data_IF_797666515560
#
_entry.id   IF_797666515560
#
_cell.length_a   1.000
_cell.length_b   1.000
_cell.length_c   1.000
_cell.angle_alpha   90.00
_cell.angle_beta   90.00
_cell.angle_gamma   90.00
#
_symmetry.space_group_name_H-M   'P 1'
#
loop_
_entity.id
_entity.type
_entity.pdbx_description
1 polymer ?
#
# COMPACT_ATOMS: atom_id res chain seq x y z
N UNK A 1 0.51 -2.69 12.88
CA UNK A 1 0.39 -2.05 12.61
C UNK A 1 1.04 -0.95 13.53
N UNK A 2 1.36 0.10 12.41
CA UNK A 2 1.97 1.26 12.35
C UNK A 2 1.76 2.03 13.46
N UNK A 3 2.50 2.06 14.47
CA UNK A 3 2.52 2.70 15.62
C UNK A 3 3.01 4.23 15.82
N UNK A 4 2.21 5.53 15.40
CA UNK A 4 2.75 6.39 15.43
C UNK A 4 2.64 7.40 16.88
N UNK A 5 3.28 7.30 17.42
CA UNK A 5 3.56 7.93 18.86
C UNK A 5 4.48 9.03 18.90
N UNK A 6 4.51 9.71 17.68
CA UNK A 6 5.38 10.94 17.84
C UNK A 6 4.96 12.03 18.63
N UNK A 7 5.95 12.88 18.80
CA UNK A 7 5.23 14.11 19.83
C UNK A 7 5.30 15.57 18.71
N UNK A 8 4.47 16.54 19.45
CA UNK A 8 4.19 17.46 18.42
C UNK A 8 5.97 17.96 17.28
N UNK A 9 6.53 18.04 18.13
CA UNK A 9 8.29 18.46 17.60
C UNK A 9 8.90 17.79 16.55
N UNK A 10 8.35 16.19 17.35
CA UNK A 10 8.92 15.09 15.99
C UNK A 10 8.04 15.45 14.39
N UNK A 11 6.71 15.34 14.22
CA UNK A 11 5.82 15.49 13.75
C UNK A 11 6.39 17.17 12.82
N UNK A 12 6.48 18.22 13.30
CA UNK A 12 7.08 19.23 12.93
C UNK A 12 8.44 18.98 12.33
N UNK A 13 9.33 17.96 12.97
CA UNK A 13 10.40 17.95 12.14
C UNK A 13 10.53 17.04 11.29
N UNK A 14 9.66 15.69 11.01
CA UNK A 14 9.00 14.88 9.93
C UNK A 14 8.93 15.65 8.26
N UNK A 15 7.50 16.59 8.90
CA UNK A 15 7.31 17.74 7.72
C UNK A 15 8.44 18.46 6.88
N UNK A 16 9.33 18.69 8.05
CA UNK A 16 10.27 19.90 7.30
C UNK A 16 11.36 19.14 6.94
N UNK A 17 11.82 17.96 7.23
CA UNK A 17 12.42 16.90 6.74
C UNK A 17 11.67 16.38 5.15
N UNK A 18 10.82 15.53 5.21
CA UNK A 18 9.66 15.50 4.08
C UNK A 18 10.40 16.71 2.99
N UNK A 19 9.67 17.44 3.29
CA UNK A 19 9.89 19.30 2.17
C UNK A 19 11.41 19.75 2.21
N UNK A 20 12.22 19.25 2.97
CA UNK A 20 13.82 19.21 2.46
C UNK A 20 14.27 18.76 1.55
N UNK A 21 14.24 17.39 2.06
CA UNK A 21 14.35 16.02 0.98
C UNK A 21 14.16 15.94 -0.62
N UNK A 22 12.75 16.39 -0.59
CA UNK A 22 12.86 16.10 -2.19
C UNK A 22 11.50 17.53 -1.86
N UNK A 23 12.15 18.72 -2.24
CA UNK A 23 11.75 20.23 -2.52
C UNK A 23 10.43 20.15 -3.87
N UNK A 24 9.69 20.93 -4.01
CA UNK A 24 8.60 20.88 -4.81
C UNK A 24 9.62 21.74 -6.64
N UNK A 25 10.11 22.29 -5.70
CA UNK A 25 10.97 22.97 -7.38
C UNK A 25 10.24 23.80 -7.55
N UNK A 26 10.20 23.74 -9.05
CA UNK A 26 9.25 24.40 -10.16
C UNK A 26 8.29 24.33 -10.23
N UNK A 27 7.82 22.77 -9.36
CA UNK A 27 6.30 21.80 -10.10
C UNK A 27 5.22 23.09 -9.53
N UNK A 28 4.26 23.06 -10.40
CA UNK A 28 3.23 23.92 -10.02
C UNK A 28 2.00 22.90 -9.11
N UNK A 29 2.00 21.53 -9.28
CA UNK A 29 1.18 20.25 -9.00
C UNK A 29 2.17 20.11 -7.17
N UNK A 30 3.45 20.80 -7.55
CA UNK A 30 3.54 21.05 -5.38
C UNK A 30 2.98 19.64 -4.54
N UNK A 31 3.20 18.23 -5.33
CA UNK A 31 2.97 17.13 -5.00
C UNK A 31 3.80 16.90 -3.27
N UNK A 32 5.15 16.89 -2.84
CA UNK A 32 5.71 17.16 -1.95
C UNK A 32 4.99 18.08 -0.10
N UNK A 33 4.64 18.86 -0.77
CA UNK A 33 4.06 19.91 0.11
C UNK A 33 2.46 19.30 0.26
N UNK A 34 1.74 18.77 -0.77
CA UNK A 34 0.65 18.39 -0.99
C UNK A 34 0.58 17.29 0.17
N UNK A 35 1.57 15.90 0.00
CA UNK A 35 1.82 15.03 0.77
C UNK A 35 2.00 15.03 2.17
N UNK A 36 2.69 16.14 2.67
CA UNK A 36 3.20 16.66 4.26
C UNK A 36 1.46 17.34 4.53
N UNK A 37 0.83 17.56 3.59
CA UNK A 37 -0.48 18.24 4.32
C UNK A 37 -1.64 17.37 4.59
N UNK A 38 -1.39 16.12 3.37
CA UNK A 38 -2.28 15.12 3.33
C UNK A 38 -1.97 14.16 4.92
N UNK A 39 -1.06 14.08 5.21
CA UNK A 39 -0.20 13.03 6.34
C UNK A 39 -0.57 14.09 7.85
N UNK A 40 -0.53 15.64 7.70
CA UNK A 40 -0.80 16.57 8.65
C UNK A 40 -2.50 15.81 9.08
N UNK A 41 -3.23 16.49 8.14
CA UNK A 41 -4.72 16.73 8.31
C UNK A 41 -5.14 15.18 8.67
N UNK A 42 -5.15 13.93 7.77
CA UNK A 42 -5.35 12.51 8.13
C UNK A 42 -4.77 11.84 9.46
N UNK A 43 -3.54 11.47 8.89
CA UNK A 43 -2.80 10.96 9.40
C UNK A 43 -2.43 11.17 11.20
N UNK A 44 -1.67 12.67 11.13
CA UNK A 44 -1.04 13.23 12.58
C UNK A 44 -2.38 14.03 13.17
N UNK A 45 -3.60 14.30 12.22
CA UNK A 45 -4.24 15.16 12.91
C UNK A 45 -3.49 16.74 13.73
N UNK A 46 -2.52 17.22 13.01
CA UNK A 46 -2.04 17.93 13.20
C UNK A 46 -2.11 18.92 12.45
N UNK A 47 -3.56 20.40 12.29
CA UNK A 47 -3.74 21.13 11.61
C UNK A 47 -3.09 22.79 11.89
N UNK A 48 -2.67 22.42 13.45
CA UNK A 48 -1.90 23.80 13.64
C UNK A 48 -0.83 24.15 12.89
N UNK A 49 0.16 23.18 12.42
CA UNK A 49 1.59 22.97 11.95
C UNK A 49 1.28 23.73 10.67
N UNK A 50 2.02 24.75 10.08
CA UNK A 50 1.74 25.41 9.06
C UNK A 50 2.85 25.15 8.21
N UNK A 51 2.79 23.80 7.31
CA UNK A 51 3.93 23.69 6.26
C UNK A 51 4.46 24.63 5.79
N UNK A 52 3.80 26.08 5.37
CA UNK A 52 4.51 27.17 4.48
C UNK A 52 5.51 27.63 5.09
N UNK A 53 6.19 27.72 6.57
CA UNK A 53 7.06 28.07 7.32
C UNK A 53 7.90 27.28 8.24
N UNK A 54 7.95 26.37 7.74
CA UNK A 54 8.34 25.37 8.45
C UNK A 54 10.14 25.46 8.26
N UNK A 55 10.98 25.64 8.74
CA UNK A 55 12.69 25.66 8.95
C UNK A 55 12.88 24.65 8.03
N UNK A 56 13.85 24.83 7.18
CA UNK A 56 15.11 23.67 6.35
C UNK A 56 15.46 22.69 7.43
N UNK A 57 15.06 21.56 7.69
CA UNK A 57 15.79 20.13 8.32
C UNK A 57 16.94 20.35 7.84
N UNK A 58 17.98 19.29 8.84
CA UNK A 58 19.34 18.85 8.65
C UNK A 58 19.45 17.20 8.98
N UNK A 59 20.42 16.30 8.42
CA UNK A 59 20.35 15.13 9.01
C UNK A 59 20.02 15.45 10.61
N UNK A 60 21.38 16.08 10.98
CA UNK A 60 21.22 16.12 12.88
C UNK A 60 20.04 16.63 13.34
N UNK A 61 19.59 17.47 13.04
CA UNK A 61 18.54 18.31 13.33
C UNK A 61 17.13 17.10 13.51
N UNK A 62 17.33 16.06 12.32
CA UNK A 62 16.48 14.78 12.01
C UNK A 62 16.86 13.97 13.37
N UNK A 63 18.16 13.88 13.84
CA UNK A 63 18.29 12.50 14.11
C UNK A 63 18.33 12.96 15.90
N UNK A 64 18.70 14.12 16.16
CA UNK A 64 18.23 14.66 17.89
C UNK A 64 16.59 14.63 17.71
N UNK A 65 15.50 14.75 17.07
CA UNK A 65 14.91 14.53 17.17
C UNK A 65 13.89 13.00 17.19
N UNK A 66 14.69 12.55 16.70
CA UNK A 66 14.68 10.83 15.78
C UNK A 66 15.57 9.64 16.30
N UNK A 67 15.59 10.27 18.02
CA UNK A 67 16.48 8.85 18.15
C UNK A 67 16.64 7.68 18.85
N UNK A 68 14.40 7.62 19.06
CA UNK A 68 14.40 5.81 19.03
C UNK A 68 14.84 4.86 18.06
N UNK A 69 15.35 4.06 17.47
CA UNK A 69 15.24 3.67 16.24
C UNK A 69 13.44 3.30 15.67
N UNK A 70 12.92 2.56 16.46
CA UNK A 70 11.48 2.26 15.95
C UNK A 70 10.87 3.64 15.27
N UNK A 71 11.02 4.94 15.78
CA UNK A 71 10.11 6.22 15.12
C UNK A 71 11.24 6.54 14.27
N UNK A 72 12.21 6.44 14.31
CA UNK A 72 13.63 6.83 13.37
C UNK A 72 13.17 6.09 11.88
N UNK A 73 12.94 4.93 12.38
CA UNK A 73 12.74 3.59 10.89
C UNK A 73 12.08 4.37 10.19
N UNK A 74 10.42 4.90 10.99
CA UNK A 74 8.97 4.79 10.72
C UNK A 74 8.91 6.26 9.45
N UNK A 75 10.29 7.34 10.72
CA UNK A 75 10.33 8.60 9.67
C UNK A 75 11.30 8.76 8.32
N UNK A 76 12.09 7.51 8.15
CA UNK A 76 12.77 7.51 7.53
C UNK A 76 11.84 6.65 6.08
N UNK A 77 11.03 5.65 6.32
CA UNK A 77 10.38 5.38 5.26
C UNK A 77 9.17 6.46 4.50
N UNK A 78 9.05 7.28 5.73
CA UNK A 78 8.19 8.65 4.99
C UNK A 78 9.33 9.54 4.15
N UNK A 79 10.54 10.11 4.32
CA UNK A 79 11.40 10.12 3.33
C UNK A 79 11.93 9.32 2.04
N UNK A 80 11.69 8.30 2.42
CA UNK A 80 11.48 7.48 1.40
C UNK A 80 11.03 7.86 -0.17
N UNK A 81 9.89 7.85 0.45
CA UNK A 81 8.90 7.68 -0.30
C UNK A 81 8.42 9.16 -0.99
N UNK A 82 9.27 10.32 -0.60
CA UNK A 82 9.36 11.62 -1.38
C UNK A 82 10.19 11.75 -2.52
N UNK A 83 10.88 11.28 -2.78
CA UNK A 83 11.79 11.34 -4.13
C UNK A 83 10.82 10.84 -5.25
N UNK A 84 9.90 10.13 -5.07
CA UNK A 84 8.39 8.93 -5.93
C UNK A 84 7.61 10.19 -6.27
N UNK A 85 7.32 11.07 -6.07
CA UNK A 85 5.83 11.81 -5.73
C UNK A 85 5.83 12.93 -7.14
N UNK A 86 7.35 13.54 -7.55
CA UNK A 86 7.33 13.99 -8.95
C UNK A 86 6.96 13.88 -10.16
N UNK A 87 6.68 12.53 -10.14
CA UNK A 87 7.12 11.53 -11.53
C UNK A 87 8.13 11.55 -12.33
N UNK A 88 9.53 11.47 -11.08
CA UNK A 88 10.69 11.47 -11.91
C UNK A 88 11.37 11.33 -10.68
N UNK A 89 12.60 10.29 -10.39
CA UNK A 89 13.75 10.50 -9.52
C UNK A 89 14.49 11.16 -10.17
N UNK A 90 14.86 12.50 -9.26
CA UNK A 90 16.33 12.94 -9.24
C UNK A 90 16.96 12.45 -8.17
N UNK A 91 18.76 12.62 -8.54
CA UNK A 91 19.46 12.07 -7.93
C UNK A 91 19.69 12.74 -6.68
N UNK A 92 19.65 14.36 -6.82
CA UNK A 92 20.04 14.90 -5.51
C UNK A 92 18.73 14.50 -3.99
N UNK A 93 17.28 14.33 -4.81
CA UNK A 93 16.20 13.85 -3.97
C UNK A 93 17.01 12.66 -3.14
N UNK A 94 17.15 11.74 -4.15
CA UNK A 94 17.51 10.12 -3.59
C UNK A 94 18.89 10.77 -2.60
N UNK A 95 20.07 11.30 -2.59
CA UNK A 95 21.19 11.53 -2.14
C UNK A 95 21.10 12.32 -0.43
N UNK A 96 20.02 13.09 -0.72
CA UNK A 96 19.04 14.02 0.71
C UNK A 96 19.06 12.86 1.48
N UNK A 97 17.90 11.52 1.04
CA UNK A 97 17.20 11.02 1.91
C UNK A 97 18.70 9.79 2.34
N UNK A 98 19.75 9.66 1.75
CA UNK A 98 20.81 8.77 1.96
C UNK A 98 21.08 9.15 2.80
N UNK A 99 21.69 10.22 3.36
CA UNK A 99 22.40 11.56 4.42
C UNK A 99 21.08 11.43 5.76
N UNK A 100 20.03 11.88 5.53
CA UNK A 100 19.54 11.60 6.17
C UNK A 100 19.54 10.03 7.37
N UNK A 101 19.29 9.15 6.51
CA UNK A 101 19.36 7.68 6.49
C UNK A 101 20.58 7.04 7.37
N UNK A 102 21.60 7.60 6.73
CA UNK A 102 22.63 7.68 7.24
C UNK A 102 23.71 8.14 8.76
N UNK A 103 23.25 9.12 8.79
CA UNK A 103 23.40 9.87 9.89
C UNK A 103 22.59 9.45 11.36
N UNK A 104 21.28 8.96 11.02
CA UNK A 104 20.35 8.37 11.82
C UNK A 104 20.93 6.79 12.43
N UNK A 105 21.59 6.20 11.43
CA UNK A 105 21.69 4.60 11.13
C UNK A 105 20.74 3.76 11.06
N UNK A 106 19.93 3.95 9.88
CA UNK A 106 18.70 3.26 9.81
C UNK A 106 18.77 3.17 8.16
N UNK A 107 19.01 1.40 7.74
CA UNK A 107 19.31 1.31 6.22
C UNK A 107 17.76 0.26 6.17
N UNK A 108 16.58 0.65 6.09
CA UNK A 108 15.40 -0.02 5.60
C UNK A 108 15.88 -0.95 4.42
N UNK A 109 15.08 -1.78 3.72
CA UNK A 109 15.30 -2.71 2.09
C UNK A 109 14.70 -1.47 1.52
N UNK A 110 13.65 -0.65 1.83
CA UNK A 110 12.85 0.36 0.89
C UNK A 110 14.15 1.34 0.26
N UNK A 111 15.13 1.64 1.22
CA UNK A 111 16.12 2.47 0.84
C UNK A 111 16.84 2.04 -0.36
N UNK A 112 17.28 0.83 -0.11
CA UNK A 112 18.11 -0.41 -1.02
C UNK A 112 17.48 -0.01 -2.22
N UNK A 113 16.38 -0.38 -2.20
CA UNK A 113 15.08 -0.22 -3.79
C UNK A 113 15.86 1.13 -4.18
N UNK A 114 14.80 2.09 -3.41
CA UNK A 114 15.20 3.49 -3.82
C UNK A 114 16.82 3.79 -4.19
N UNK A 115 17.90 3.26 -3.97
CA UNK A 115 19.17 3.09 -4.23
C UNK A 115 18.94 2.73 -5.81
N UNK A 116 18.73 0.97 -6.04
CA UNK A 116 18.89 0.06 -6.94
C UNK A 116 18.43 1.19 -7.71
N UNK A 117 16.46 1.36 -7.55
CA UNK A 117 15.79 2.26 -9.08
C UNK A 117 16.17 3.74 -9.66
N UNK A 118 16.96 4.51 -8.48
CA UNK A 118 17.76 5.63 -9.39
C UNK A 118 18.93 5.45 -9.92
N UNK A 119 19.79 4.53 -9.56
CA UNK A 119 20.70 3.98 -10.51
C UNK A 119 20.43 2.92 -11.68
N UNK A 120 19.43 3.00 -11.81
CA UNK A 120 18.56 2.26 -12.87
C UNK A 120 18.83 0.54 -12.81
N UNK A 121 19.05 0.37 -11.69
CA UNK A 121 19.15 -1.51 -11.57
C UNK A 121 18.14 -1.92 -11.07
N UNK A 122 16.79 -1.81 -11.90
CA UNK A 122 15.39 -1.91 -11.98
C UNK A 122 15.36 -3.88 -11.49
N UNK A 123 16.28 -4.34 -13.04
CA UNK A 123 16.25 -5.65 -12.24
C UNK A 123 16.84 -6.29 -10.89
N UNK A 124 17.90 -5.89 -10.87
CA UNK A 124 18.06 -6.12 -9.07
C UNK A 124 17.31 -5.90 -7.97
N UNK A 125 16.47 -4.31 -8.09
CA UNK A 125 15.54 -4.26 -7.18
C UNK A 125 14.28 -4.78 -6.90
N UNK A 126 14.14 -5.64 -8.54
CA UNK A 126 12.79 -6.48 -8.89
C UNK A 126 13.18 -8.18 -7.99
N UNK A 127 14.42 -8.46 -8.22
CA UNK A 127 14.62 -9.88 -7.47
C UNK A 127 15.07 -9.52 -5.95
N UNK A 128 15.59 -8.28 -5.46
CA UNK A 128 15.86 -8.22 -4.50
C UNK A 128 14.27 -7.89 -3.04
N UNK A 129 13.19 -7.49 -4.07
CA UNK A 129 12.11 -7.01 -3.56
C UNK A 129 11.17 -8.99 -3.60
N UNK A 130 11.39 -9.21 -4.62
CA UNK A 130 10.66 -10.18 -4.60
C UNK A 130 11.10 -12.04 -4.29
N UNK A 131 12.53 -11.50 -3.61
CA UNK A 131 12.84 -12.75 -2.64
C UNK A 131 12.50 -12.13 -1.37
N UNK A 132 11.98 -11.04 -0.92
CA UNK A 132 11.35 -10.65 0.85
C UNK A 132 10.00 -10.82 0.94
N UNK A 133 9.17 -10.04 -0.54
CA UNK A 133 8.36 -10.47 -0.82
C UNK A 133 7.96 -12.26 -0.69
N UNK A 134 8.78 -12.90 -1.23
CA UNK A 134 8.36 -14.49 -1.08
C UNK A 134 8.04 -14.93 0.24
N UNK A 135 9.04 -14.27 0.96
CA UNK A 135 9.19 -14.78 2.88
C UNK A 135 8.04 -14.39 3.48
N UNK A 136 7.68 -13.33 2.95
CA UNK A 136 6.95 -12.76 3.77
C UNK A 136 5.47 -13.72 3.36
N UNK A 137 5.23 -13.85 2.06
CA UNK A 137 3.67 -14.30 2.04
C UNK A 137 4.16 -15.74 1.78
N UNK A 138 5.13 -16.53 1.92
CA UNK A 138 5.46 -17.75 1.72
C UNK A 138 6.48 -18.33 2.79
N UNK A 139 6.25 -18.12 4.00
CA UNK A 139 6.56 -18.21 5.36
C UNK A 139 7.54 -19.77 5.18
N UNK A 140 6.71 -20.57 4.53
CA UNK A 140 7.54 -21.94 4.67
C UNK A 140 8.48 -22.19 4.27
N UNK A 141 9.30 -23.09 5.05
CA UNK A 141 10.44 -23.60 4.80
C UNK A 141 10.69 -24.97 4.09
N UNK A 142 11.67 -25.01 3.12
CA UNK A 142 12.48 -26.25 2.73
C UNK A 142 11.51 -26.64 1.06
N UNK A 143 11.11 -27.95 1.61
CA UNK A 143 10.10 -28.90 1.00
C UNK A 143 8.83 -28.34 0.71
N UNK A 144 8.31 -27.71 1.32
CA UNK A 144 7.34 -26.99 1.78
C UNK A 144 7.00 -25.70 0.88
N UNK A 145 8.05 -24.90 0.67
CA UNK A 145 7.68 -24.04 -0.39
C UNK A 145 7.86 -24.28 -1.81
N UNK A 146 8.40 -25.40 -1.95
CA UNK A 146 8.34 -26.41 -3.43
C UNK A 146 6.72 -26.91 -3.29
N UNK A 147 5.99 -27.09 -2.51
CA UNK A 147 4.85 -27.74 -2.16
C UNK A 147 3.74 -26.35 -2.52
N UNK A 148 3.88 -25.21 -1.80
CA UNK A 148 3.22 -24.10 -2.05
C UNK A 148 3.34 -22.95 -3.60
N UNK A 149 4.48 -23.48 -4.23
CA UNK A 149 4.91 -23.07 -5.25
C UNK A 149 4.02 -24.18 -6.38
N UNK A 150 3.87 -25.40 -5.94
CA UNK A 150 2.98 -26.64 -6.89
C UNK A 150 1.87 -26.30 -6.68
N UNK A 151 1.28 -25.37 -6.06
CA UNK A 151 0.34 -24.97 -5.74
C UNK A 151 -0.23 -23.94 -6.45
N UNK A 152 0.22 -23.22 -6.30
CA UNK A 152 0.25 -21.87 -7.54
C UNK A 152 0.45 -22.48 -8.72
N UNK A 153 1.15 -23.42 -9.32
CA UNK A 153 1.03 -23.27 -10.79
C UNK A 153 0.00 -24.76 -10.95
N UNK A 154 -0.44 -25.65 -9.73
CA UNK A 154 -2.07 -26.43 -10.01
C UNK A 154 -2.67 -25.06 -10.07
N UNK A 155 -3.18 -24.08 -9.27
CA UNK A 155 -4.18 -22.70 -9.75
C UNK A 155 -3.92 -22.29 -11.03
N UNK A 156 -2.52 -21.96 -11.51
CA UNK A 156 -2.41 -21.98 -13.14
C UNK A 156 -3.11 -23.04 -14.21
N UNK A 157 -3.08 -24.59 -13.77
CA UNK A 157 -4.44 -25.16 -14.12
C UNK A 157 -5.67 -25.65 -14.86
N UNK A 158 -6.38 -24.81 -13.11
CA UNK A 158 -7.35 -24.80 -12.86
C UNK A 158 -7.41 -25.78 -11.52
N UNK A 159 -8.80 -25.81 -10.93
CA UNK A 159 -9.54 -26.52 -10.15
C UNK A 159 -10.93 -26.31 -10.04
N UNK A 160 -11.65 -26.78 -10.83
CA UNK A 160 -12.96 -27.02 -11.10
C UNK A 160 -14.01 -26.77 -9.92
N UNK A 161 -13.60 -27.51 -8.63
CA UNK A 161 -14.73 -27.71 -7.55
C UNK A 161 -14.15 -26.05 -6.88
N UNK A 162 -12.82 -25.83 -6.72
CA UNK A 162 -12.85 -24.13 -6.17
C UNK A 162 -13.61 -23.40 -6.96
N UNK A 163 -12.90 -23.33 -8.33
CA UNK A 163 -13.91 -22.22 -9.17
C UNK A 163 -15.50 -22.65 -8.45
N UNK A 164 -16.06 -23.76 -8.49
CA UNK A 164 -17.77 -23.59 -8.18
C UNK A 164 -18.04 -23.18 -6.85
N UNK A 165 -17.01 -23.22 -5.77
CA UNK A 165 -17.38 -22.84 -4.38
C UNK A 165 -17.08 -21.39 -4.58
N UNK A 166 -16.43 -20.28 -5.58
CA UNK A 166 -16.32 -19.22 -5.45
C UNK A 166 -17.80 -18.71 -6.31
N UNK A 167 -18.08 -19.48 -7.21
CA UNK A 167 -19.45 -19.11 -8.11
C UNK A 167 -20.59 -19.46 -7.23
N UNK A 168 -20.44 -20.17 -6.15
CA UNK A 168 -21.92 -20.39 -5.10
C UNK A 168 -21.73 -19.25 -4.57
N UNK A 169 -21.20 -18.38 -3.86
CA UNK A 169 -20.93 -16.93 -3.05
C UNK A 169 -21.68 -16.61 -3.95
N UNK A 170 -22.45 -16.00 -5.26
CA UNK A 170 -23.53 -15.57 -5.74
C UNK A 170 -24.87 -15.84 -4.90
N UNK A 171 -25.02 -17.22 -4.23
CA UNK A 171 -26.38 -17.12 -3.44
C UNK A 171 -26.61 -16.51 -2.17
N UNK A 172 -25.28 -15.77 -1.87
CA UNK A 172 -25.46 -15.52 -0.33
C UNK A 172 -26.02 -13.90 -0.57
N UNK A 173 -26.85 -13.59 0.66
CA UNK A 173 -27.78 -12.46 0.86
C UNK A 173 -26.86 -11.09 0.70
N UNK A 174 -26.79 -10.23 -0.14
CA UNK A 174 -26.35 -9.02 0.00
C UNK A 174 -25.61 -8.30 0.93
N UNK A 175 -24.70 -7.69 0.99
CA UNK A 175 -24.20 -7.09 2.22
C UNK A 175 -23.33 -8.04 2.96
N UNK A 176 -23.46 -9.49 2.57
CA UNK A 176 -22.27 -10.11 2.71
C UNK A 176 -21.18 -10.19 2.45
N UNK A 177 -19.86 -10.71 3.12
CA UNK A 177 -19.06 -10.86 2.86
C UNK A 177 -18.41 -11.64 1.46
N UNK A 178 -18.99 -12.72 1.36
CA UNK A 178 -18.84 -13.83 -0.13
C UNK A 178 -19.70 -13.23 -1.24
N UNK A 179 -20.47 -12.58 -0.95
CA UNK A 179 -21.45 -12.15 -2.08
C UNK A 179 -20.93 -10.57 -2.75
N UNK A 180 -20.39 -9.85 -1.73
CA UNK A 180 -19.37 -9.34 -2.50
C UNK A 180 -18.25 -9.19 -2.67
N UNK A 181 -17.42 -10.35 -2.12
CA UNK A 181 -16.16 -11.39 -3.21
C UNK A 181 -16.71 -11.39 -4.67
N UNK A 182 -17.90 -12.33 -4.78
CA UNK A 182 -18.30 -12.67 -6.01
C UNK A 182 -18.78 -11.56 -7.03
N UNK A 183 -19.43 -10.86 -6.40
CA UNK A 183 -19.82 -9.20 -7.39
C UNK A 183 -18.34 -8.62 -7.77
N UNK A 184 -17.07 -8.28 -6.95
CA UNK A 184 -16.21 -7.34 -6.86
C UNK A 184 -15.85 -8.42 -8.35
N UNK A 185 -15.43 -9.88 -7.96
CA UNK A 185 -14.76 -10.48 -8.97
C UNK A 185 -15.72 -10.22 -10.85
N UNK A 186 -16.93 -11.04 -10.64
CA UNK A 186 -17.78 -10.80 -11.63
C UNK A 186 -17.70 -9.59 -12.23
N UNK A 187 -17.80 -8.51 -11.74
CA UNK A 187 -18.23 -7.15 -12.05
C UNK A 187 -16.66 -6.41 -13.05
N UNK A 188 -15.40 -6.80 -12.75
CA UNK A 188 -14.34 -6.46 -12.75
C UNK A 188 -13.66 -7.40 -14.15
N UNK A 189 -14.39 -8.37 -14.39
CA UNK A 189 -13.99 -9.49 -15.46
C UNK A 189 -12.79 -10.67 -15.12
N UNK A 190 -12.55 -10.69 -13.68
CA UNK A 190 -11.01 -11.11 -12.49
C UNK A 190 -11.88 -12.75 -12.84
N UNK A 191 -10.96 -13.55 -12.85
CA UNK A 191 -11.55 -15.29 -13.03
C UNK A 191 -11.22 -15.41 -11.79
N UNK A 192 -12.07 -16.09 -11.01
CA UNK A 192 -11.60 -16.97 -9.68
C UNK A 192 -11.19 -17.89 -9.55
N UNK A 193 -10.24 -18.19 -7.99
CA UNK A 193 -9.29 -19.23 -8.05
C UNK A 193 -9.93 -20.58 -8.25
N UNK A 194 -9.00 -21.08 -8.92
CA UNK A 194 -9.66 -22.37 -10.08
C UNK A 194 -10.23 -22.19 -11.66
N UNK A 195 -10.00 -21.24 -11.53
CA UNK A 195 -10.48 -21.08 -13.35
C UNK A 195 -8.93 -20.68 -13.96
N UNK A 196 -8.50 -21.38 -15.36
CA UNK A 196 -7.60 -21.11 -15.90
C UNK A 196 -6.76 -20.43 -15.74
N UNK A 197 -5.50 -19.93 -15.49
CA UNK A 197 -5.18 -18.89 -15.96
C UNK A 197 -4.94 -17.52 -14.31
N UNK A 198 -6.35 -18.12 -13.59
CA UNK A 198 -6.09 -16.86 -12.08
C UNK A 198 -5.37 -17.28 -11.25
N UNK A 199 -5.10 -15.80 -10.22
CA UNK A 199 -4.44 -15.81 -9.34
C UNK A 199 -4.73 -16.91 -8.27
N UNK A 200 -4.24 -17.20 -7.25
CA UNK A 200 -4.32 -17.90 -6.40
C UNK A 200 -5.35 -17.32 -4.60
N UNK A 201 -5.80 -18.02 -4.36
CA UNK A 201 -6.04 -17.31 -2.78
C UNK A 201 -5.92 -16.18 -1.96
N UNK A 202 -4.15 -16.01 -2.25
CA UNK A 202 -3.44 -15.03 -1.66
C UNK A 202 -4.31 -13.67 -2.38
N UNK A 203 -4.33 -13.59 -3.38
CA UNK A 203 -5.29 -12.48 -4.07
C UNK A 203 -6.24 -12.37 -3.63
N UNK A 204 -6.87 -13.29 -3.35
CA UNK A 204 -8.70 -13.27 -2.67
C UNK A 204 -8.24 -12.25 -1.22
N UNK A 205 -7.30 -12.50 -0.58
CA UNK A 205 -7.09 -12.31 0.83
C UNK A 205 -6.66 -10.44 0.43
N UNK A 206 -5.69 -9.81 -0.56
CA UNK A 206 -5.49 -8.66 -0.41
C UNK A 206 -6.69 -8.04 -1.43
N UNK A 207 -7.28 -8.45 -2.04
CA UNK A 207 -8.85 -8.19 -2.97
C UNK A 207 -10.05 -7.89 -1.28
N UNK A 208 -9.77 -8.51 -0.51
CA UNK A 208 -10.79 -8.14 0.48
C UNK A 208 -10.10 -7.43 1.59
N UNK A 209 -8.91 -6.54 1.61
CA UNK A 209 -8.72 -5.48 1.93
C UNK A 209 -9.10 -4.16 1.18
N UNK A 210 -9.57 -4.59 -0.38
CA UNK A 210 -10.29 -3.34 -1.11
C UNK A 210 -11.35 -3.34 -0.68
N UNK A 211 -12.08 -4.18 -0.81
CA UNK A 211 -13.50 -4.38 -0.19
C UNK A 211 -13.68 -4.13 1.22
N UNK A 212 -12.91 -3.90 2.46
CA UNK A 212 -13.30 -4.01 3.33
C UNK A 212 -12.66 -2.56 3.66
N UNK A 213 -11.62 -2.20 3.08
CA UNK A 213 -11.74 -0.35 2.91
C UNK A 213 -12.14 0.37 2.32
N UNK A 214 -12.62 0.07 1.74
CA UNK A 214 -13.40 0.80 0.36
C UNK A 214 -12.45 1.30 -0.68
N UNK A 215 -11.42 0.83 -1.12
CA UNK A 215 -10.58 1.21 -1.93
C UNK A 215 -10.33 0.36 -3.41
N UNK A 216 -11.09 0.94 -4.31
CA UNK A 216 -11.39 0.37 -6.05
C UNK A 216 -9.81 -0.04 -6.36
N UNK A 217 -9.92 -0.42 -7.78
CA UNK A 217 -8.89 -1.24 -8.42
C UNK A 217 -8.45 -0.45 -9.96
N UNK A 218 -8.86 0.87 -9.63
CA UNK A 218 -7.98 1.52 -10.56
C UNK A 218 -6.68 2.19 -9.72
N UNK A 219 -5.64 2.90 -10.60
CA UNK A 219 -4.39 2.72 -10.53
C UNK A 219 -4.20 3.47 -9.36
N UNK A 220 -5.04 4.83 -8.92
CA UNK A 220 -5.10 5.30 -7.64
C UNK A 220 -5.68 4.81 -6.54
N UNK A 221 -6.43 3.63 -6.62
CA UNK A 221 -7.15 3.08 -5.44
C UNK A 221 -6.06 1.56 -5.57
N UNK A 222 -5.52 1.37 -6.45
CA UNK A 222 -4.30 0.35 -5.96
C UNK A 222 -2.91 1.07 -5.26
N UNK A 223 -3.10 2.44 -5.20
CA UNK A 223 -1.91 3.10 -4.76
C UNK A 223 -2.50 3.47 -3.13
N UNK A 224 -3.93 3.77 -3.07
CA UNK A 224 -4.37 3.74 -1.89
C UNK A 224 -4.33 2.38 -0.96
N UNK A 225 -4.99 1.32 -1.54
CA UNK A 225 -4.85 0.00 -1.31
C UNK A 225 -3.67 -0.33 0.08
N UNK A 226 -2.80 0.00 -0.92
CA UNK A 226 -0.87 -0.42 -0.70
C UNK A 226 -1.23 0.50 0.89
N UNK A 227 -1.44 1.38 0.80
CA UNK A 227 -1.61 2.65 2.09
C UNK A 227 -2.12 1.45 3.48
N UNK A 228 -3.42 1.26 2.82
CA UNK A 228 -4.04 0.99 3.94
C UNK A 228 -3.40 -0.53 3.98
N UNK A 229 -2.77 -1.47 3.69
CA UNK A 229 -2.00 -2.50 3.61
C UNK A 229 -0.89 -1.90 4.46
N UNK A 230 0.16 -0.97 4.40
CA UNK A 230 1.31 -0.81 4.81
C UNK A 230 1.12 -0.58 6.83
N UNK A 231 -0.34 0.44 6.41
CA UNK A 231 -0.56 1.08 7.53
C UNK A 231 -0.79 -0.26 8.57
N UNK A 232 -1.65 -1.40 8.37
CA UNK A 232 -1.89 -2.53 8.69
C UNK A 232 -0.92 -3.11 9.53
N UNK A 233 -0.04 -3.83 8.02
CA UNK A 233 1.17 -4.61 8.28
C UNK A 233 2.11 -4.35 9.54
N UNK A 234 2.81 -5.30 9.88
CA UNK A 234 3.73 -5.86 11.25
C UNK A 234 4.82 -6.09 10.39
N UNK A 235 5.27 -5.84 9.23
CA UNK A 235 6.35 -5.91 8.71
C UNK A 235 7.13 -4.99 7.60
N UNK A 236 8.15 -4.72 6.84
CA UNK A 236 8.97 -3.38 6.62
C UNK A 236 8.17 -3.99 5.46
N UNK A 237 7.78 -4.79 4.75
CA UNK A 237 7.15 -5.48 3.41
C UNK A 237 6.39 -4.40 2.74
N UNK A 238 5.20 -3.89 3.72
CA UNK A 238 4.09 -2.92 3.55
C UNK A 238 4.89 -1.68 3.62
N UNK A 239 5.61 -1.20 3.34
CA UNK A 239 6.65 0.11 2.74
C UNK A 239 6.87 -0.39 1.29
N UNK A 240 7.48 -1.58 1.07
CA UNK A 240 8.36 -2.00 0.00
C UNK A 240 6.85 -1.93 -0.89
N UNK A 241 5.40 -3.05 -0.79
CA UNK A 241 4.12 -2.44 -1.17
C UNK A 241 4.28 -1.47 -1.75
N UNK A 242 4.23 -0.30 -0.78
CA UNK A 242 4.17 1.18 -1.75
C UNK A 242 4.98 1.48 -2.78
N UNK A 243 6.50 0.77 -2.41
CA UNK A 243 7.38 1.95 -3.51
C UNK A 243 7.18 0.46 -5.01
N UNK A 244 6.43 -0.59 -5.07
CA UNK A 244 5.62 -1.10 -5.85
C UNK A 244 4.76 -0.44 -6.72
N UNK A 245 3.48 -0.39 -6.14
CA UNK A 245 2.53 0.69 -6.77
C UNK A 245 2.59 1.92 -7.34
N UNK A 246 3.96 2.42 -6.08
CA UNK A 246 4.41 4.02 -7.45
C UNK A 246 4.94 3.79 -8.26
N UNK A 247 6.05 2.68 -8.35
CA UNK A 247 6.82 1.97 -9.64
C UNK A 247 5.74 2.25 -10.86
N UNK A 248 4.45 1.00 -10.64
CA UNK A 248 3.69 0.54 -11.54
C UNK A 248 2.89 1.64 -11.93
N UNK A 249 2.24 2.52 -11.08
CA UNK A 249 0.64 3.44 -11.28
C UNK A 249 1.53 5.01 -11.11
N UNK A 250 2.70 4.90 -10.76
CA UNK A 250 2.51 6.76 -10.74
C UNK A 250 3.82 7.15 -11.39
N UNK A 251 4.81 6.31 -11.86
CA UNK A 251 6.45 6.18 -12.60
C UNK A 251 6.37 5.53 -13.80
N UNK A 252 5.24 5.00 -14.40
CA UNK A 252 5.11 4.26 -15.60
C UNK A 252 6.38 2.91 -15.55
N UNK A 253 6.42 2.30 -14.49
CA UNK A 253 7.97 1.43 -14.84
C UNK A 253 6.97 0.07 -14.62
N UNK A 254 6.74 -0.72 -15.45
CA UNK A 254 5.80 -2.21 -15.50
C UNK A 254 6.72 -2.60 -14.73
N UNK A 255 7.15 -3.02 -13.10
CA UNK A 255 8.07 -3.47 -12.57
C UNK A 255 7.19 -5.05 -12.31
N UNK A 256 6.44 -4.68 -11.54
CA UNK A 256 5.67 -5.97 -10.98
C UNK A 256 4.17 -6.64 -11.64
N UNK A 257 4.14 -6.02 -12.85
CA UNK A 257 2.83 -5.97 -13.60
C UNK A 257 3.11 -7.02 -13.97
N UNK A 258 1.69 -8.04 -14.16
CA UNK A 258 1.47 -9.04 -14.93
C UNK A 258 1.48 -8.63 -16.67
N UNK A 259 1.26 -9.62 -17.45
CA UNK A 259 1.51 -9.29 -18.71
C UNK A 259 0.13 -9.00 -19.22
N UNK A 260 -0.42 -7.66 -19.91
CA UNK A 260 -1.24 -6.75 -20.53
C UNK A 260 -1.98 -5.99 -19.62
N UNK A 261 -1.01 -5.54 -18.33
CA UNK A 261 -1.96 -4.37 -17.55
C UNK A 261 -0.69 -3.56 -17.76
N UNK A 262 -1.17 -2.28 -18.59
CA UNK A 262 -0.49 -1.05 -18.69
C UNK A 262 -0.13 -0.52 -17.44
N UNK A 263 1.19 -0.08 -17.25
CA UNK A 263 1.82 0.86 -16.48
C UNK A 263 0.79 2.49 -16.14
N UNK A 264 0.82 3.21 -15.00
CA UNK A 264 0.29 4.55 -15.41
C UNK A 264 1.52 5.79 -14.99
N UNK A 265 0.88 6.83 -15.15
CA UNK A 265 1.68 8.08 -14.69
C UNK A 265 1.01 8.81 -13.67
N UNK A 266 1.64 9.44 -13.34
CA UNK A 266 0.86 10.71 -11.96
C UNK A 266 0.04 10.16 -11.40
N UNK A 267 -0.56 9.02 -11.08
CA UNK A 267 -1.74 8.49 -10.44
C UNK A 267 -1.80 8.51 -8.97
N UNK A 268 -0.61 9.18 -8.23
CA UNK A 268 -0.55 8.97 -6.69
C UNK A 268 -1.61 10.51 -6.46
N UNK A 269 -2.27 10.36 -5.73
CA UNK A 269 -3.02 11.56 -4.60
C UNK A 269 -3.01 11.07 -3.52
N UNK A 270 -1.91 12.62 -2.71
CA UNK A 270 -1.09 12.38 -1.74
C UNK A 270 -2.67 12.84 -0.65
N UNK A 271 -3.42 13.45 -0.58
CA UNK A 271 -4.74 13.22 0.31
C UNK A 271 -5.41 12.04 0.60
N UNK A 272 -5.59 11.19 -0.77
CA UNK A 272 -6.01 10.03 -0.53
C UNK A 272 -5.27 8.82 0.09
N UNK A 273 -4.05 9.09 -0.52
CA UNK A 273 -2.98 7.99 0.26
C UNK A 273 -2.93 7.94 1.51
N UNK A 274 -2.98 9.49 2.14
CA UNK A 274 -2.64 9.80 3.36
C UNK A 274 -3.95 9.13 4.73
N UNK A 275 -4.81 9.91 4.07
CA UNK A 275 -6.33 8.60 4.70
C UNK A 275 -5.98 7.40 4.59
N UNK A 276 -6.21 6.63 3.91
CA UNK A 276 -5.94 5.20 3.30
C UNK A 276 -5.25 4.88 4.24
N UNK A 277 -4.13 5.67 4.56
CA UNK A 277 -2.69 4.85 5.64
C UNK A 277 -3.42 5.44 6.89
N UNK A 278 -4.13 6.46 7.44
CA UNK A 278 -4.32 6.52 8.58
C UNK A 278 -5.80 5.73 9.19
N UNK A 279 -6.45 5.25 7.72
CA UNK A 279 -7.37 3.70 8.07
C UNK A 279 -6.85 2.78 8.58
N UNK A 280 -5.34 2.09 6.95
CA UNK A 280 -4.82 1.11 7.74
C UNK A 280 -4.12 1.09 8.79
N UNK A 281 -3.83 2.00 9.63
CA UNK A 281 -2.84 2.30 11.13
C UNK A 281 -4.28 2.23 12.16
N UNK A 282 -5.40 2.16 12.00
CA UNK A 282 -6.23 1.95 13.08
C UNK A 282 -6.16 0.10 13.30
N UNK A 283 -6.22 -0.45 11.84
CA UNK A 283 -6.41 -1.71 11.68
C UNK A 283 -6.19 -2.70 12.73
N UNK A 284 -6.65 -3.51 13.80
CA UNK A 284 -6.54 -4.39 14.65
C UNK A 284 -5.91 -5.63 14.53
N UNK A 285 -6.46 -6.40 13.17
CA UNK A 285 -5.89 -7.46 12.26
C UNK A 285 -5.46 -7.30 11.10
N UNK A 286 -4.50 -8.32 11.39
CA UNK A 286 -3.77 -8.54 9.97
C UNK A 286 -4.58 -9.61 8.86
N UNK A 287 -5.23 -8.49 7.54
CA UNK A 287 -6.46 -9.05 7.18
C UNK A 287 -5.91 -10.17 6.29
N UNK A 288 -4.46 -10.12 5.94
CA UNK A 288 -3.62 -10.59 4.57
C UNK A 288 -2.93 -11.87 5.67
N UNK A 289 -2.49 -12.21 6.59
CA UNK A 289 -1.93 -13.07 7.11
C UNK A 289 -3.05 -13.87 8.44
N UNK A 290 -3.51 -12.55 9.07
CA UNK A 290 -4.07 -13.70 10.67
C UNK A 290 -5.85 -13.81 10.15
N UNK A 291 -6.05 -13.46 8.92
CA UNK A 291 -7.87 -13.74 9.23
C UNK A 291 -7.69 -15.10 7.85
N UNK A 292 -8.70 -15.78 8.30
CA UNK A 292 -9.21 -16.71 7.73
C UNK A 292 -10.67 -16.26 6.44
N UNK A 293 -10.92 -15.62 5.69
CA UNK A 293 -11.81 -15.49 5.00
C UNK A 293 -13.27 -15.66 4.60
N UNK A 294 -13.00 -17.37 4.62
CA UNK A 294 -13.47 -18.28 4.43
C UNK A 294 -14.81 -18.51 5.50
N UNK A 295 -14.36 -18.35 6.90
CA UNK A 295 -15.30 -18.37 7.85
C UNK A 295 -16.06 -17.25 8.60
N UNK A 296 -15.77 -16.21 7.33
CA UNK A 296 -16.62 -14.75 7.37
C UNK A 296 -17.35 -14.65 6.35
N UNK A 297 -17.51 -15.79 5.65
CA UNK A 297 -18.26 -15.46 3.93
C UNK A 297 -19.87 -14.87 3.98
N UNK A 298 -20.24 -15.48 5.18
CA UNK A 298 -21.92 -14.88 5.74
C UNK A 298 -22.19 -13.44 6.68
N UNK A 299 -21.24 -13.21 6.89
CA UNK A 299 -20.86 -12.33 7.43
C UNK A 299 -20.64 -10.96 7.27
N UNK A 300 -21.85 -10.30 7.49
CA UNK A 300 -22.19 -8.79 6.92
C UNK A 300 -21.02 -7.66 6.87
N UNK A 301 -20.51 -6.73 6.03
CA UNK A 301 -19.12 -6.30 5.17
C UNK A 301 -19.32 -5.41 6.43
N UNK A 302 -20.17 -4.71 7.09
CA UNK A 302 -20.38 -3.77 7.98
C UNK A 302 -19.91 -3.77 9.73
N UNK A 303 -20.69 -5.38 9.83
CA UNK A 303 -19.65 -6.06 11.40
C UNK A 303 -18.12 -6.40 10.83
N UNK A 304 -17.81 -7.07 9.60
CA UNK A 304 -16.25 -6.83 9.50
C UNK A 304 -15.71 -5.63 10.28
N UNK A 305 -15.91 -4.59 9.26
CA UNK A 305 -15.29 -3.45 9.83
C UNK A 305 -15.59 -2.85 10.89
N UNK A 306 -16.44 -3.14 11.98
CA UNK A 306 -16.22 -2.70 13.03
C UNK A 306 -15.41 -3.98 13.87
N UNK A 307 -15.61 -4.72 13.32
CA UNK A 307 -14.94 -6.20 14.18
C UNK A 307 -13.37 -5.92 14.01
N UNK A 308 -12.29 -5.41 12.39
CA UNK A 308 -11.61 -4.88 12.09
C UNK A 308 -11.20 -3.48 12.73
N UNK A 309 -11.82 -2.62 13.24
CA UNK A 309 -12.02 -1.11 13.65
C UNK A 309 -11.68 -0.30 12.15
N UNK A 310 -12.19 -0.85 11.03
CA UNK A 310 -12.44 0.12 9.51
C UNK A 310 -13.28 0.91 9.85
N UNK A 311 -13.23 2.45 9.49
CA UNK A 311 -14.08 3.14 10.00
C UNK A 311 -14.23 4.40 8.84
N UNK A 312 -14.90 5.02 8.83
CA UNK A 312 -15.41 6.11 7.71
C UNK A 312 -15.17 5.19 6.29
N UNK A 313 -15.95 4.01 6.18
CA UNK A 313 -16.27 3.12 5.13
C UNK A 313 -17.25 2.65 5.30
N UNK A 314 -19.02 3.11 3.79
CA UNK A 314 -20.40 2.80 4.46
C UNK A 314 -20.11 1.56 3.16
N UNK A 315 -19.24 2.02 1.62
CA UNK A 315 -19.65 1.22 0.82
C UNK A 315 -19.93 -0.50 0.85
N UNK A 316 -20.65 -0.95 -0.02
CA UNK A 316 -21.02 -2.27 0.70
C UNK A 316 -20.51 -3.26 -0.95
N UNK A 317 -21.27 -2.76 -1.88
CA UNK A 317 -21.61 -3.29 -3.33
C UNK A 317 -20.56 -2.49 -4.31
N UNK A 318 -18.93 -2.42 -3.99
CA UNK A 318 -18.33 -1.69 -4.62
C UNK A 318 -18.44 -1.90 -6.29
N UNK A 319 -18.74 -0.44 -6.90
CA UNK A 319 -18.70 -0.63 -8.34
C UNK A 319 -17.32 -0.65 -9.08
N UNK A 320 -17.48 -1.59 -10.50
CA UNK A 320 -16.81 -1.98 -10.77
C UNK A 320 -16.01 -0.63 -11.62
N UNK A 321 -14.39 0.03 -11.80
CA UNK A 321 -13.78 0.86 -12.34
C UNK A 321 -13.54 0.67 -14.00
N UNK A 322 -14.15 1.77 -14.92
CA UNK A 322 -14.34 1.46 -16.40
C UNK A 322 -15.08 0.64 -17.18
N UNK A 323 -15.95 0.01 -16.14
CA UNK A 323 -17.70 -0.48 -16.28
C UNK A 323 -18.23 0.87 -15.96
N UNK A 324 -18.59 0.50 -14.59
CA UNK A 324 -19.77 1.73 -13.82
C UNK A 324 -19.20 3.27 -14.11
N UNK A 325 -19.94 3.93 -14.61
CA UNK A 325 -19.55 5.53 -14.36
C UNK A 325 -19.72 6.11 -13.06
N UNK A 326 -20.17 5.68 -12.28
CA UNK A 326 -20.37 6.47 -10.97
C UNK A 326 -19.03 5.39 -9.66
N UNK A 327 -18.31 4.52 -10.66
CA UNK A 327 -17.45 4.21 -10.22
C UNK A 327 -16.04 5.76 -9.49
N UNK A 328 -16.20 5.44 -8.31
CA UNK A 328 -15.15 6.01 -7.45
C UNK A 328 -13.59 5.40 -7.39
N UNK A 329 -12.39 6.05 -7.11
CA UNK A 329 -11.23 5.43 -6.35
C UNK A 329 -11.54 4.90 -5.21
N UNK A 330 -11.94 5.35 -4.37
CA UNK A 330 -12.62 5.18 -2.82
C UNK A 330 -13.77 5.72 -2.77
N UNK A 331 -14.16 5.11 -1.07
CA UNK A 331 -15.70 5.38 -0.58
C UNK A 331 -16.23 5.25 0.66
N UNK A 332 -14.65 6.85 1.04
CA UNK A 332 -14.44 7.10 2.50
C UNK A 332 -15.59 8.60 2.23
N UNK A 333 -16.07 8.52 3.64
CA UNK A 333 -17.33 9.01 4.39
C UNK A 333 -17.13 10.48 4.45
#
# INVERSE_FOLDING_TARGET
MLKLDFSRDQITELFSAMLTVAPDRTSEHRPSMHFAAGLRDHLFKSPDINLETLPVSTPESFTRSFFEPHKAKIAIQFLILMPYLSGSLHDDDVERVNQYAETVGIEPNSLQDLNNIAHRRIKLALIDYGRRASNEFLPEKGLHKIWAVVKQVHGYIGDSEQAEDFEQLANLEQGTLGKAIHTFYRTRGFKFPGEPGNLTESAVRHDCVHILSGTNTDMAGEIAVSAVECGMARSDVGWEMITEVLLDFHLGIAWTLPNGIQPGTMNFDPDLFSEALAIGAKINTDIIHDWNYWDDIKTPISELRQRFNIQGVSIIDMPAPGVDPMAKTTYYD
#
